data_IF_410616226833
#
_entry.id   IF_410616226833
#
_cell.length_a   1.000
_cell.length_b   1.000
_cell.length_c   1.000
_cell.angle_alpha   90.00
_cell.angle_beta   90.00
_cell.angle_gamma   90.00
#
_symmetry.space_group_name_H-M   'P 1'
#
loop_
_entity.id
_entity.type
_entity.pdbx_description
1 polymer ?
#
# COMPACT_ATOMS: atom_id res chain seq x y z
N UNK A 1 -71.16 24.98 5.03
CA UNK A 1 -69.88 25.78 5.78
C UNK A 1 -69.38 25.07 7.10
N UNK A 2 -68.34 25.32 6.86
CA UNK A 2 -67.48 24.46 7.67
C UNK A 2 -67.37 25.45 9.01
N UNK A 3 -67.59 25.07 10.14
CA UNK A 3 -67.59 25.70 11.47
C UNK A 3 -66.78 26.13 12.00
N UNK A 4 -66.71 27.39 12.44
CA UNK A 4 -65.29 28.66 12.68
C UNK A 4 -64.43 27.91 13.95
N UNK A 5 -64.84 27.44 14.28
CA UNK A 5 -64.19 26.77 15.71
C UNK A 5 -63.22 26.27 15.57
N UNK A 6 -62.86 25.18 14.20
CA UNK A 6 -61.61 24.40 13.88
C UNK A 6 -60.76 25.57 13.14
N UNK A 7 -60.79 26.76 12.48
CA UNK A 7 -59.90 27.94 12.28
C UNK A 7 -59.00 28.36 13.60
N UNK A 8 -60.06 28.29 14.13
CA UNK A 8 -59.28 29.48 15.72
C UNK A 8 -58.01 28.15 16.43
N UNK A 9 -58.70 27.07 16.84
CA UNK A 9 -57.23 26.12 16.83
C UNK A 9 -56.42 25.95 16.30
N UNK A 10 -55.97 26.16 14.46
CA UNK A 10 -55.23 25.99 14.11
C UNK A 10 -54.35 27.68 14.05
N UNK A 11 -55.10 28.55 14.48
CA UNK A 11 -53.94 29.82 14.77
C UNK A 11 -53.67 29.47 16.19
N UNK A 12 -53.98 29.07 17.50
CA UNK A 12 -53.66 29.65 18.76
C UNK A 12 -52.29 28.47 19.15
N UNK A 13 -52.46 27.21 18.27
CA UNK A 13 -51.62 26.01 18.64
C UNK A 13 -50.46 26.04 17.74
N UNK A 14 -50.05 26.85 16.85
CA UNK A 14 -48.57 27.27 15.96
C UNK A 14 -47.76 27.82 17.06
N UNK A 15 -47.68 28.69 18.61
CA UNK A 15 -46.76 29.21 18.84
C UNK A 15 -46.00 28.17 19.91
N UNK A 16 -46.54 26.89 20.41
CA UNK A 16 -46.47 25.86 21.44
C UNK A 16 -45.72 24.46 21.53
N UNK A 17 -45.67 24.53 19.53
CA UNK A 17 -43.93 23.46 19.99
C UNK A 17 -43.33 24.37 19.08
N UNK A 18 -42.18 24.27 19.77
CA UNK A 18 -40.24 24.33 19.26
C UNK A 18 -40.36 23.65 17.76
N UNK A 19 -40.31 24.37 16.62
CA UNK A 19 -40.06 23.58 15.36
C UNK A 19 -38.70 22.97 15.22
N UNK A 20 -37.53 23.40 16.28
CA UNK A 20 -36.25 23.09 16.71
C UNK A 20 -35.84 23.92 18.16
N UNK A 21 -36.17 23.05 18.95
CA UNK A 21 -36.04 22.82 20.46
C UNK A 21 -35.22 21.56 20.16
N UNK A 22 -33.99 21.79 20.54
CA UNK A 22 -32.89 20.52 21.26
C UNK A 22 -32.28 20.87 22.88
N UNK A 23 -33.43 20.25 23.75
CA UNK A 23 -33.24 20.43 24.92
C UNK A 23 -32.07 19.34 24.98
N UNK A 24 -30.66 19.90 25.03
CA UNK A 24 -29.76 19.44 25.49
C UNK A 24 -29.72 18.69 27.05
N UNK A 25 -30.24 17.38 26.84
CA UNK A 25 -30.88 16.20 27.71
C UNK A 25 -32.49 16.35 28.66
N UNK A 26 -33.08 16.06 27.80
CA UNK A 26 -34.58 15.40 27.84
C UNK A 26 -34.58 13.44 28.03
N UNK A 27 -35.30 12.85 28.95
CA UNK A 27 -35.08 12.04 29.42
C UNK A 27 -35.34 11.03 28.28
N UNK A 28 -34.98 10.16 27.57
CA UNK A 28 -35.90 9.14 26.29
C UNK A 28 -37.17 9.21 26.79
N UNK A 29 -37.44 8.49 27.69
CA UNK A 29 -38.80 8.18 27.93
C UNK A 29 -40.17 9.30 28.08
N UNK A 30 -39.72 10.81 28.04
CA UNK A 30 -40.34 11.56 28.37
C UNK A 30 -40.92 12.12 27.05
N UNK A 31 -39.93 12.07 26.26
CA UNK A 31 -40.06 11.96 24.37
C UNK A 31 -40.53 11.39 23.80
N UNK A 32 -40.67 10.16 24.00
CA UNK A 32 -41.88 8.78 23.34
C UNK A 32 -43.20 9.59 23.39
N UNK A 33 -43.33 9.39 24.88
CA UNK A 33 -44.45 9.51 25.31
C UNK A 33 -45.49 10.89 25.14
N UNK A 34 -44.44 12.07 24.44
CA UNK A 34 -44.95 13.27 23.78
C UNK A 34 -45.21 13.23 22.05
N UNK A 35 -44.47 12.27 21.84
CA UNK A 35 -44.49 11.79 20.44
C UNK A 35 -45.91 10.59 20.10
N UNK A 36 -46.25 9.94 20.76
CA UNK A 36 -47.32 8.92 20.85
C UNK A 36 -48.77 10.36 20.95
N UNK A 37 -48.68 11.25 21.89
CA UNK A 37 -50.12 11.63 22.16
C UNK A 37 -50.18 12.99 20.66
N UNK A 38 -48.50 13.51 20.18
CA UNK A 38 -49.16 13.75 18.72
C UNK A 38 -49.33 12.87 17.98
N UNK A 39 -49.07 11.64 18.06
CA UNK A 39 -49.61 11.10 17.01
C UNK A 39 -51.42 10.82 17.20
N UNK A 40 -51.38 10.35 18.68
CA UNK A 40 -52.58 10.01 18.46
C UNK A 40 -53.53 11.36 18.07
N UNK A 41 -53.29 12.68 18.60
CA UNK A 41 -53.54 13.75 18.12
C UNK A 41 -54.13 13.77 16.60
N UNK A 42 -53.22 13.86 15.70
CA UNK A 42 -53.04 13.80 14.43
C UNK A 42 -54.13 12.86 13.55
N UNK A 43 -53.98 11.40 14.27
CA UNK A 43 -55.02 10.51 13.98
C UNK A 43 -56.38 11.18 14.02
N UNK A 44 -56.70 11.64 15.08
CA UNK A 44 -58.03 12.33 15.69
C UNK A 44 -58.37 13.12 14.74
N UNK A 45 -57.47 13.83 14.34
CA UNK A 45 -57.71 15.14 12.74
C UNK A 45 -58.07 14.42 11.79
N UNK A 46 -57.11 13.35 11.06
CA UNK A 46 -57.19 13.03 9.66
C UNK A 46 -59.13 12.45 9.47
N UNK A 47 -59.01 12.10 10.43
CA UNK A 47 -60.74 11.85 10.19
C UNK A 47 -61.90 12.73 9.58
N UNK A 48 -61.93 14.33 10.22
CA UNK A 48 -62.56 15.33 10.58
C UNK A 48 -61.98 16.41 9.29
N UNK A 49 -61.06 15.98 8.14
CA UNK A 49 -60.60 17.13 7.48
C UNK A 49 -61.16 16.21 5.93
N UNK A 50 -62.07 17.35 5.28
CA UNK A 50 -62.32 17.09 3.88
C UNK A 50 -61.81 17.56 3.23
N UNK A 51 -60.74 18.16 2.86
CA UNK A 51 -59.97 19.35 2.25
C UNK A 51 -59.39 18.46 2.07
N UNK A 52 -58.61 18.62 0.43
CA UNK A 52 -57.48 17.57 0.02
C UNK A 52 -56.19 18.17 0.63
N UNK A 53 -56.04 19.51 0.54
CA UNK A 53 -54.56 20.24 0.66
C UNK A 53 -54.33 19.98 2.32
N UNK A 54 -55.58 19.47 3.30
CA UNK A 54 -55.32 19.57 4.72
C UNK A 54 -55.50 18.22 4.79
N UNK A 55 -55.82 17.70 4.12
CA UNK A 55 -55.67 15.93 4.00
C UNK A 55 -54.15 15.54 3.75
N UNK A 56 -53.80 16.09 3.00
CA UNK A 56 -51.92 16.08 2.73
C UNK A 56 -51.54 16.24 3.54
N UNK A 57 -51.47 17.75 4.36
CA UNK A 57 -50.48 18.00 5.64
C UNK A 57 -50.88 17.42 6.70
N UNK A 58 -51.69 16.73 7.00
CA UNK A 58 -52.27 15.69 8.02
C UNK A 58 -51.04 14.61 7.84
N UNK A 59 -51.22 13.74 6.45
CA UNK A 59 -50.90 12.65 6.07
C UNK A 59 -49.46 12.96 6.64
N UNK A 60 -48.84 14.32 5.80
CA UNK A 60 -47.40 14.22 5.88
C UNK A 60 -46.86 14.59 6.90
N UNK A 61 -47.52 15.13 7.95
CA UNK A 61 -47.20 15.46 9.20
C UNK A 61 -47.15 14.29 10.41
N UNK A 62 -48.12 13.47 9.93
CA UNK A 62 -47.94 11.98 10.73
C UNK A 62 -46.94 11.02 10.18
N UNK A 63 -46.69 11.07 8.72
CA UNK A 63 -45.32 10.33 8.15
C UNK A 63 -44.39 10.71 8.90
N UNK A 64 -43.98 11.93 9.31
CA UNK A 64 -42.72 12.54 9.76
C UNK A 64 -42.42 12.56 11.40
N UNK A 65 -43.77 12.27 12.37
CA UNK A 65 -43.79 11.66 13.44
C UNK A 65 -43.51 10.11 13.81
N UNK A 66 -44.51 9.35 12.58
CA UNK A 66 -44.27 7.95 12.66
C UNK A 66 -42.84 7.29 12.22
N UNK A 67 -42.21 8.00 11.44
CA UNK A 67 -40.97 7.87 10.79
C UNK A 67 -39.99 8.32 12.26
N UNK A 68 -38.96 6.79 12.73
CA UNK A 68 -37.85 7.59 14.16
C UNK A 68 -36.90 8.43 13.46
N UNK A 69 -37.05 9.81 14.32
CA UNK A 69 -35.75 10.99 13.96
C UNK A 69 -34.23 10.27 14.02
N UNK A 70 -33.94 9.79 12.78
CA UNK A 70 -32.41 9.08 13.21
C UNK A 70 -31.54 10.13 13.63
N UNK A 71 -30.64 9.62 14.52
CA UNK A 71 -29.19 9.75 14.69
C UNK A 71 -28.33 10.81 13.51
N UNK A 72 -27.25 11.73 13.92
CA UNK A 72 -26.66 12.05 12.96
C UNK A 72 -25.48 11.21 12.56
N UNK A 73 -25.08 9.98 13.50
CA UNK A 73 -24.11 8.53 13.54
C UNK A 73 -24.92 7.12 12.56
N UNK A 74 -26.73 7.25 12.72
CA UNK A 74 -27.39 6.44 12.43
C UNK A 74 -27.52 7.08 10.88
N UNK A 75 -27.59 8.04 10.49
CA UNK A 75 -27.83 8.65 9.03
C UNK A 75 -26.24 8.52 8.46
N UNK A 76 -25.25 8.59 9.13
CA UNK A 76 -24.09 8.32 8.70
C UNK A 76 -23.82 7.10 7.90
N UNK A 77 -24.69 6.07 9.34
CA UNK A 77 -24.48 4.78 8.75
C UNK A 77 -25.35 4.26 7.23
N UNK A 78 -26.44 4.36 7.26
CA UNK A 78 -27.03 4.53 6.20
C UNK A 78 -26.40 5.01 4.76
N UNK A 79 -25.50 6.58 4.84
CA UNK A 79 -25.16 6.77 3.59
C UNK A 79 -24.10 6.38 3.39
N UNK A 80 -22.84 5.29 4.32
CA UNK A 80 -21.56 4.99 4.13
C UNK A 80 -21.44 3.79 4.55
N UNK A 81 -21.98 2.88 3.73
CA UNK A 81 -21.62 1.44 4.50
C UNK A 81 -20.27 0.74 4.99
N UNK A 82 -19.96 0.05 5.86
CA UNK A 82 -18.61 -0.47 5.83
C UNK A 82 -18.10 -0.71 4.25
N UNK A 83 -16.63 -0.46 4.22
CA UNK A 83 -15.67 -0.03 4.51
C UNK A 83 -15.73 1.94 4.23
N UNK A 84 -16.52 2.14 3.86
CA UNK A 84 -16.68 4.07 3.37
C UNK A 84 -17.37 4.56 4.41
N UNK A 85 -17.86 4.41 5.54
CA UNK A 85 -18.50 5.35 6.72
C UNK A 85 -17.53 5.40 8.04
N UNK A 86 -16.38 5.13 8.20
CA UNK A 86 -15.54 5.06 9.26
C UNK A 86 -14.46 5.96 9.05
N UNK A 87 -14.58 6.77 9.81
CA UNK A 87 -13.32 8.00 9.67
C UNK A 87 -11.90 7.45 9.18
N UNK A 88 -11.42 7.89 8.17
CA UNK A 88 -10.47 7.28 7.39
C UNK A 88 -9.29 7.40 8.39
N UNK A 89 -8.61 6.36 9.08
CA UNK A 89 -8.17 6.78 9.53
C UNK A 89 -6.54 7.33 8.66
N UNK A 90 -6.09 8.56 9.80
CA UNK A 90 -5.19 9.36 9.11
C UNK A 90 -4.15 8.67 8.30
N UNK A 91 -3.52 8.97 7.59
CA UNK A 91 -2.79 8.51 5.95
C UNK A 91 -1.13 8.07 7.22
N UNK A 92 -0.54 7.50 7.37
CA UNK A 92 0.98 7.90 8.14
C UNK A 92 1.51 9.06 7.58
N UNK A 93 1.12 9.90 6.30
CA UNK A 93 1.68 10.45 5.80
C UNK A 93 1.44 11.92 6.76
N UNK A 94 -0.41 11.60 7.08
CA UNK A 94 -0.90 12.88 7.67
C UNK A 94 -0.47 12.67 8.95
N UNK A 95 -0.01 12.06 9.80
CA UNK A 95 -0.18 11.74 11.35
C UNK A 95 1.61 12.07 11.44
N UNK A 96 2.45 12.04 10.77
CA UNK A 96 4.28 12.54 10.63
C UNK A 96 4.23 13.87 10.33
N UNK A 97 3.77 14.39 9.23
CA UNK A 97 4.44 15.60 9.01
C UNK A 97 3.32 17.20 8.28
N UNK A 98 2.40 16.91 8.95
CA UNK A 98 1.54 18.29 7.95
C UNK A 98 1.85 19.53 8.07
N UNK A 99 2.13 19.72 8.93
CA UNK A 99 2.38 21.34 9.16
C UNK A 99 4.26 21.11 9.03
N UNK A 100 5.20 20.47 8.94
CA UNK A 100 6.39 20.66 8.16
C UNK A 100 6.14 20.29 6.60
N UNK A 101 5.60 19.96 5.83
CA UNK A 101 4.91 19.95 4.55
C UNK A 101 4.28 21.08 4.04
N UNK A 102 3.91 22.59 4.90
CA UNK A 102 3.25 23.47 4.45
C UNK A 102 4.71 24.59 4.36
N UNK A 103 5.45 23.91 4.84
CA UNK A 103 6.84 24.70 4.41
C UNK A 103 7.74 24.55 3.36
N UNK A 104 7.19 23.47 2.45
CA UNK A 104 7.17 23.01 0.77
C UNK A 104 6.94 23.73 0.07
N UNK A 105 5.48 24.45 0.51
CA UNK A 105 4.49 24.83 -0.44
C UNK A 105 4.81 26.08 -0.88
N UNK A 106 5.76 27.25 -0.22
CA UNK A 106 6.99 28.76 -0.41
C UNK A 106 7.90 28.32 -0.22
N UNK A 107 8.75 27.34 -0.75
CA UNK A 107 10.56 27.82 -1.12
C UNK A 107 10.67 28.46 -2.06
N UNK A 108 11.65 29.28 -2.18
CA UNK A 108 12.18 29.76 -2.91
C UNK A 108 13.02 29.22 -3.90
N UNK A 109 13.84 29.69 -4.78
CA UNK A 109 14.76 28.58 -5.18
C UNK A 109 16.13 28.62 -4.76
N UNK A 110 16.42 29.60 -3.45
CA UNK A 110 17.70 29.96 -2.98
C UNK A 110 17.31 28.98 -1.96
N UNK A 111 16.17 28.94 -1.56
CA UNK A 111 15.91 28.10 0.26
C UNK A 111 16.41 26.43 -0.48
N UNK A 112 15.79 26.17 -1.83
CA UNK A 112 15.93 24.87 -1.93
C UNK A 112 17.12 24.16 -2.43
N UNK A 113 18.56 25.39 -3.22
CA UNK A 113 19.59 25.52 -2.98
C UNK A 113 20.16 24.96 -1.88
N UNK A 114 19.93 26.07 -0.98
CA UNK A 114 20.55 25.30 0.57
C UNK A 114 19.86 24.09 1.35
N UNK A 115 19.10 23.96 0.69
CA UNK A 115 18.23 22.39 1.69
C UNK A 115 18.84 21.67 0.73
N UNK A 116 19.27 20.98 -0.51
CA UNK A 116 19.69 20.61 -1.00
C UNK A 116 21.02 20.00 -0.94
N UNK A 117 21.72 21.89 -0.36
CA UNK A 117 23.32 21.54 -0.26
C UNK A 117 23.64 21.17 0.73
N UNK A 118 22.56 21.04 1.81
CA UNK A 118 22.44 20.44 3.62
C UNK A 118 22.75 19.82 3.27
N UNK A 119 21.71 18.88 2.07
CA UNK A 119 21.48 17.35 2.46
C UNK A 119 22.76 16.77 1.71
N UNK A 120 23.35 17.05 0.38
CA UNK A 120 24.30 16.83 0.17
C UNK A 120 25.53 16.31 0.97
N UNK A 121 25.27 18.08 1.98
CA UNK A 121 26.56 18.01 2.79
C UNK A 121 26.17 16.91 4.00
N UNK A 122 24.90 16.49 4.36
CA UNK A 122 24.86 15.82 5.34
C UNK A 122 25.06 14.37 5.17
N UNK A 123 24.60 14.12 4.34
CA UNK A 123 24.98 12.82 2.89
C UNK A 123 26.46 12.41 3.47
N UNK A 124 26.99 13.20 2.88
CA UNK A 124 28.75 13.26 3.76
C UNK A 124 28.84 12.81 4.93
N UNK A 125 28.49 13.47 5.76
CA UNK A 125 28.27 12.92 7.44
C UNK A 125 27.75 12.03 7.31
N UNK A 126 26.86 11.09 7.08
CA UNK A 126 26.09 9.50 7.24
C UNK A 126 27.00 9.22 6.01
N UNK A 127 28.08 9.06 5.68
CA UNK A 127 28.98 8.42 5.11
C UNK A 127 30.02 7.85 6.21
N UNK A 128 29.17 6.96 7.37
CA UNK A 128 29.67 5.66 8.37
C UNK A 128 30.32 5.13 7.27
N UNK A 129 31.60 4.96 7.12
CA UNK A 129 32.65 4.43 6.01
C UNK A 129 31.64 3.32 5.38
N UNK A 130 31.10 3.46 4.02
CA UNK A 130 30.12 2.86 3.59
C UNK A 130 31.09 1.46 3.05
N UNK A 131 31.05 0.38 4.15
CA UNK A 131 31.81 -0.79 3.45
C UNK A 131 32.11 -1.10 2.26
N UNK A 132 33.39 -0.94 1.60
CA UNK A 132 34.07 -1.02 0.58
C UNK A 132 33.23 -2.95 -0.39
N UNK A 133 33.38 -3.44 1.06
CA UNK A 133 32.62 -5.04 0.52
C UNK A 133 31.14 -4.69 0.26
N UNK A 134 30.55 -4.24 0.84
CA UNK A 134 29.13 -4.50 0.88
C UNK A 134 28.91 -3.58 -0.74
N UNK A 135 29.53 -2.39 -1.06
CA UNK A 135 29.76 -1.64 -2.32
C UNK A 135 30.12 -2.70 -3.41
N UNK A 136 30.73 -3.39 -3.16
CA UNK A 136 31.57 -4.18 -4.17
C UNK A 136 30.41 -5.35 -4.85
N UNK A 137 29.90 -5.87 -3.28
CA UNK A 137 28.57 -6.50 -3.65
C UNK A 137 27.31 -6.51 -4.28
N UNK A 138 27.10 -4.67 -3.90
CA UNK A 138 25.67 -4.18 -4.40
C UNK A 138 25.94 -4.20 -5.57
N UNK A 139 27.30 -3.99 -6.20
CA UNK A 139 27.40 -3.38 -8.16
C UNK A 139 27.03 -4.94 -8.42
N UNK A 140 28.12 -5.76 -7.58
CA UNK A 140 28.46 -7.08 -8.07
C UNK A 140 26.80 -7.58 -8.54
N UNK A 141 26.01 -7.43 -7.49
CA UNK A 141 24.49 -7.92 -7.71
C UNK A 141 23.82 -6.88 -8.80
N UNK A 142 24.18 -5.99 -9.13
CA UNK A 142 23.39 -4.82 -10.39
C UNK A 142 23.66 -5.57 -11.48
N UNK A 143 25.11 -6.26 -11.36
CA UNK A 143 25.20 -6.99 -12.99
C UNK A 143 24.58 -8.25 -13.39
N UNK A 144 23.79 -8.64 -12.09
CA UNK A 144 22.88 -9.92 -12.68
C UNK A 144 21.86 -9.30 -13.17
N UNK A 145 21.37 -10.41 -14.29
CA UNK A 145 20.16 -10.10 -15.00
C UNK A 145 18.71 -10.12 -14.20
N UNK A 146 18.08 -9.12 -14.88
CA UNK A 146 16.73 -8.68 -13.76
C UNK A 146 16.05 -10.04 -13.45
N UNK A 147 15.80 -11.14 -14.70
CA UNK A 147 15.21 -12.39 -14.11
C UNK A 147 15.63 -13.12 -13.44
N UNK A 148 17.02 -13.33 -13.51
CA UNK A 148 18.05 -14.06 -12.60
C UNK A 148 17.64 -13.93 -11.40
N UNK A 149 17.83 -12.15 -10.93
CA UNK A 149 17.66 -11.53 -9.35
C UNK A 149 16.18 -11.91 -8.90
N UNK A 150 15.13 -11.65 -9.98
CA UNK A 150 14.08 -11.70 -9.47
C UNK A 150 13.51 -13.83 -9.19
N UNK A 151 14.52 -14.56 -9.57
CA UNK A 151 14.53 -15.82 -9.59
C UNK A 151 14.64 -16.07 -7.98
N UNK A 152 15.66 -15.56 -7.68
CA UNK A 152 16.83 -15.42 -6.77
C UNK A 152 16.02 -15.00 -5.34
N UNK A 153 15.44 -14.24 -5.50
CA UNK A 153 14.82 -13.47 -4.64
C UNK A 153 13.39 -14.17 -3.93
N UNK A 154 12.90 -14.94 -4.92
CA UNK A 154 11.40 -15.61 -4.89
C UNK A 154 11.86 -16.76 -4.56
N UNK A 155 12.80 -18.11 -4.87
CA UNK A 155 13.03 -19.28 -4.51
C UNK A 155 14.83 -19.26 -4.83
N UNK A 156 15.59 -19.12 -3.54
CA UNK A 156 16.91 -19.58 -2.71
C UNK A 156 17.15 -20.91 -2.98
N UNK A 157 17.80 -21.50 -4.03
CA UNK A 157 18.40 -23.26 -3.85
C UNK A 157 19.67 -22.64 -3.15
N UNK A 158 19.62 -22.59 -1.88
CA UNK A 158 20.99 -22.08 -1.48
C UNK A 158 22.14 -23.32 -1.72
N UNK A 159 21.99 -24.49 -1.84
CA UNK A 159 23.11 -25.79 -2.33
C UNK A 159 23.16 -25.74 -3.95
N UNK A 160 22.22 -25.60 -4.65
CA UNK A 160 22.93 -25.12 -6.04
C UNK A 160 23.77 -24.03 -6.18
N UNK A 161 23.12 -23.23 -5.96
CA UNK A 161 24.10 -21.56 -6.15
C UNK A 161 25.29 -21.52 -4.72
N UNK A 162 25.41 -22.31 -3.77
CA UNK A 162 26.47 -22.42 -3.56
C UNK A 162 27.87 -23.27 -4.42
N UNK A 163 27.28 -24.67 -4.82
CA UNK A 163 28.12 -25.53 -5.70
C UNK A 163 28.27 -24.63 -6.69
N UNK A 164 27.54 -24.22 -7.45
CA UNK A 164 28.07 -23.21 -8.68
C UNK A 164 29.30 -21.86 -8.72
N UNK A 165 28.93 -21.42 -7.55
CA UNK A 165 29.87 -20.35 -6.59
C UNK A 165 30.96 -21.26 -6.52
N UNK A 166 31.13 -21.81 -5.63
CA UNK A 166 32.38 -22.98 -5.74
C UNK A 166 33.58 -23.04 -6.80
N UNK A 167 32.82 -23.60 -7.46
CA UNK A 167 33.13 -24.10 -9.42
C UNK A 167 33.57 -23.05 -10.09
N UNK A 168 32.72 -21.84 -9.64
CA UNK A 168 33.38 -20.64 -10.08
C UNK A 168 34.23 -19.86 -9.73
N UNK A 169 34.97 -19.88 -8.41
CA UNK A 169 35.58 -19.56 -7.58
C UNK A 169 36.72 -20.19 -7.77
N UNK A 170 36.96 -21.34 -7.89
CA UNK A 170 37.87 -22.17 -8.02
C UNK A 170 38.54 -22.01 -9.82
N UNK A 171 37.56 -21.76 -10.32
CA UNK A 171 38.07 -21.38 -11.71
C UNK A 171 38.44 -20.43 -11.78
N UNK A 172 38.02 -19.15 -10.91
CA UNK A 172 38.75 -18.17 -11.29
C UNK A 172 40.30 -18.48 -10.37
N UNK A 173 40.69 -18.68 -9.32
CA UNK A 173 41.72 -18.83 -8.21
C UNK A 173 42.48 -19.93 -9.16
N UNK A 174 42.29 -20.90 -10.13
CA UNK A 174 42.93 -21.46 -11.06
C UNK A 174 43.46 -21.45 -11.98
N UNK A 175 42.41 -20.74 -12.90
CA UNK A 175 42.48 -20.81 -14.45
C UNK A 175 43.17 -19.88 -14.98
N UNK A 176 44.02 -19.84 -16.15
CA UNK A 176 44.80 -18.72 -16.72
C UNK A 176 43.90 -18.01 -17.36
N UNK A 177 44.56 -16.77 -18.08
CA UNK A 177 43.65 -16.16 -19.39
C UNK A 177 43.60 -17.43 -20.67
N UNK A 178 41.87 -16.95 -20.90
CA UNK A 178 41.78 -18.19 -22.19
C UNK A 178 41.17 -19.32 -21.26
N UNK A 179 41.17 -19.82 -20.63
CA UNK A 179 40.93 -21.05 -19.88
C UNK A 179 39.00 -20.88 -20.15
N UNK A 180 38.17 -22.24 -20.25
CA UNK A 180 36.83 -22.07 -20.03
C UNK A 180 36.25 -23.34 -19.51
N UNK A 181 35.82 -22.50 -18.66
CA UNK A 181 34.48 -23.61 -17.96
C UNK A 181 33.90 -24.29 -18.68
N UNK A 182 33.63 -25.75 -18.89
CA UNK A 182 32.06 -26.46 -18.90
C UNK A 182 31.55 -26.69 -18.18
N UNK A 183 30.30 -26.79 -17.46
CA UNK A 183 29.24 -26.76 -16.91
C UNK A 183 28.33 -27.76 -17.93
N UNK A 184 27.57 -29.38 -17.41
CA UNK A 184 26.87 -29.54 -18.35
C UNK A 184 25.39 -29.40 -16.96
N UNK A 185 24.68 -28.74 -17.60
CA UNK A 185 23.56 -28.42 -16.81
C UNK A 185 22.40 -28.33 -18.13
N UNK A 186 21.57 -29.68 -17.94
CA UNK A 186 20.44 -30.19 -17.71
C UNK A 186 18.71 -29.13 -18.01
N UNK A 187 18.61 -28.63 -16.28
CA UNK A 187 17.74 -27.74 -16.15
C UNK A 187 17.64 -26.51 -16.74
N UNK A 188 16.63 -26.37 -17.37
CA UNK A 188 16.36 -24.42 -17.76
C UNK A 188 16.80 -23.63 -16.80
N UNK A 189 16.18 -23.93 -15.32
CA UNK A 189 16.14 -23.24 -14.57
C UNK A 189 17.39 -23.16 -13.64
N UNK A 190 18.03 -24.30 -13.57
CA UNK A 190 19.61 -24.25 -13.23
C UNK A 190 20.78 -23.33 -13.84
N UNK A 191 20.15 -23.35 -14.97
CA UNK A 191 21.30 -22.92 -16.30
C UNK A 191 20.81 -21.10 -15.96
N UNK A 192 19.50 -20.77 -15.89
CA UNK A 192 19.86 -19.30 -15.31
C UNK A 192 20.40 -18.56 -14.31
N UNK A 193 20.24 -20.13 -12.85
CA UNK A 193 20.94 -19.49 -11.87
C UNK A 193 22.17 -19.19 -11.80
N UNK A 194 22.90 -20.37 -12.64
CA UNK A 194 24.86 -20.39 -13.09
C UNK A 194 25.12 -18.95 -14.25
N UNK A 195 23.99 -18.98 -15.04
CA UNK A 195 24.38 -17.50 -15.64
C UNK A 195 24.17 -15.97 -15.03
N UNK A 196 23.83 -16.35 -13.99
CA UNK A 196 23.15 -14.98 -12.84
C UNK A 196 25.11 -15.16 -11.80
N UNK A 197 25.24 -16.46 -11.71
CA UNK A 197 26.40 -16.20 -10.47
C UNK A 197 27.80 -15.95 -11.75
N UNK A 198 27.72 -16.55 -12.72
CA UNK A 198 28.96 -16.03 -13.75
C UNK A 198 28.86 -14.45 -13.74
N UNK A 199 27.85 -13.90 -14.27
CA UNK A 199 27.40 -12.47 -14.10
C UNK A 199 27.65 -11.80 -13.05
N UNK A 200 27.48 -11.83 -11.93
CA UNK A 200 27.59 -11.60 -9.93
C UNK A 200 29.68 -11.43 -10.00
N UNK A 201 30.31 -12.69 -10.43
CA UNK A 201 31.60 -12.33 -10.74
C UNK A 201 32.46 -11.73 -12.26
N UNK A 202 31.44 -11.30 -12.69
CA UNK A 202 31.89 -10.53 -14.31
C UNK A 202 32.43 -11.30 -14.82
N UNK A 203 31.90 -12.71 -15.05
CA UNK A 203 32.39 -13.46 -15.89
C UNK A 203 30.86 -13.83 -17.28
N UNK A 204 31.64 -13.94 -18.45
CA UNK A 204 31.03 -14.20 -19.83
C UNK A 204 30.48 -16.00 -19.80
N UNK A 205 29.19 -16.13 -19.63
CA UNK A 205 28.56 -17.33 -19.73
C UNK A 205 27.96 -17.29 -21.04
N UNK A 206 27.79 -18.95 -21.82
CA UNK A 206 27.52 -18.94 -22.94
C UNK A 206 26.47 -20.42 -22.87
N UNK A 207 25.62 -20.95 -23.13
CA UNK A 207 24.91 -22.14 -23.32
C UNK A 207 24.80 -22.40 -24.44
N UNK A 208 25.75 -23.94 -25.02
CA UNK A 208 25.71 -24.21 -26.11
C UNK A 208 25.02 -25.82 -26.08
N UNK A 209 23.93 -25.63 -27.24
CA UNK A 209 23.72 -27.15 -27.85
C UNK A 209 24.90 -28.06 -28.40
N UNK A 210 25.20 -29.01 -27.66
CA UNK A 210 26.35 -29.86 -28.34
C UNK A 210 25.44 -31.20 -28.55
N UNK A 211 25.21 -31.56 -30.09
CA UNK A 211 24.79 -32.33 -30.32
C UNK A 211 25.81 -33.58 -30.37
N UNK A 212 26.03 -34.71 -29.34
CA UNK A 212 27.18 -35.61 -29.60
C UNK A 212 25.65 -36.92 -30.17
N UNK A 213 25.87 -37.40 -31.02
CA UNK A 213 25.01 -38.32 -31.22
C UNK A 213 23.41 -38.46 -31.16
N UNK A 214 22.60 -39.09 -30.56
CA UNK A 214 20.91 -39.18 -30.55
C UNK A 214 20.44 -37.98 -29.39
N UNK A 215 21.63 -37.82 -28.47
CA UNK A 215 21.25 -37.11 -27.65
C UNK A 215 21.65 -35.71 -27.70
N UNK A 216 21.07 -34.56 -27.07
CA UNK A 216 21.44 -32.95 -27.49
C UNK A 216 21.64 -32.65 -26.15
N UNK A 217 22.91 -32.61 -25.46
CA UNK A 217 23.62 -32.15 -24.31
C UNK A 217 23.62 -30.58 -24.08
N UNK A 218 23.03 -29.91 -23.22
CA UNK A 218 23.22 -28.59 -22.83
C UNK A 218 24.18 -28.52 -22.39
N UNK A 219 25.41 -27.67 -22.92
CA UNK A 219 27.02 -27.37 -21.91
C UNK A 219 26.45 -26.15 -21.73
N UNK A 220 27.08 -25.20 -20.35
CA UNK A 220 27.27 -23.74 -20.19
C UNK A 220 28.38 -23.71 -20.11
N UNK A 221 29.67 -22.77 -21.28
CA UNK A 221 30.38 -22.46 -21.36
C UNK A 221 30.83 -20.78 -20.75
N UNK A 222 31.28 -20.59 -19.36
CA UNK A 222 31.98 -19.91 -18.79
C UNK A 222 33.26 -19.29 -18.85
N UNK A 223 33.89 -18.10 -19.29
CA UNK A 223 35.00 -17.74 -19.84
C UNK A 223 35.43 -16.65 -18.92
N UNK A 224 36.38 -15.78 -18.64
CA UNK A 224 36.91 -14.65 -18.04
C UNK A 224 36.98 -13.54 -19.30
N UNK A 225 36.80 -12.50 -18.89
CA UNK A 225 36.52 -11.25 -19.95
C UNK A 225 38.05 -10.91 -19.73
N UNK A 226 38.42 -10.45 -21.49
CA UNK A 226 39.86 -10.46 -21.79
C UNK A 226 40.51 -9.24 -21.45
N UNK A 227 39.96 -8.10 -20.68
CA UNK A 227 40.34 -6.67 -19.84
C UNK A 227 40.01 -6.37 -18.59
N UNK A 228 39.62 -7.22 -18.10
CA UNK A 228 38.76 -7.47 -16.86
C UNK A 228 39.80 -8.18 -15.41
N UNK A 229 40.59 -8.13 -14.98
CA UNK A 229 40.68 -8.64 -13.32
C UNK A 229 39.66 -8.68 -12.82
N UNK A 230 39.28 -9.75 -12.30
CA UNK A 230 38.07 -10.40 -12.32
C UNK A 230 38.66 -9.88 -10.68
N UNK A 231 38.18 -9.01 -9.76
CA UNK A 231 38.19 -8.75 -8.59
C UNK A 231 37.01 -9.54 -7.97
N UNK A 232 37.49 -10.67 -7.54
CA UNK A 232 36.52 -11.57 -6.19
C UNK A 232 36.16 -10.96 -5.32
N UNK A 233 34.58 -10.51 -4.92
CA UNK A 233 34.33 -9.73 -3.84
C UNK A 233 34.83 -10.98 -2.62
N UNK A 234 34.36 -9.85 -1.67
CA UNK A 234 34.86 -10.93 0.10
C UNK A 234 33.65 -11.45 0.36
N UNK A 235 32.23 -11.05 0.25
CA UNK A 235 31.10 -11.28 0.63
C UNK A 235 30.85 -11.99 -0.59
N UNK A 236 30.25 -13.50 -0.49
CA UNK A 236 29.49 -14.33 -1.31
C UNK A 236 28.47 -14.16 -1.70
N UNK A 237 27.62 -14.06 -3.29
CA UNK A 237 26.82 -14.16 -3.71
C UNK A 237 25.84 -15.37 -2.34
N UNK A 238 25.95 -16.34 -1.94
CA UNK A 238 25.11 -17.15 -1.40
C UNK A 238 24.93 -15.97 0.23
N UNK A 239 25.93 -15.63 0.79
CA UNK A 239 26.48 -14.81 1.87
C UNK A 239 25.25 -13.46 2.22
N UNK A 240 25.60 -12.66 0.50
CA UNK A 240 24.49 -11.78 0.24
C UNK A 240 22.97 -12.28 0.26
N UNK A 241 22.78 -13.10 -0.43
CA UNK A 241 21.29 -13.29 -0.59
C UNK A 241 20.56 -14.00 1.01
N UNK A 242 21.34 -14.40 1.82
CA UNK A 242 21.40 -14.79 3.32
C UNK A 242 20.98 -13.52 4.13
N UNK A 243 21.89 -12.58 4.26
CA UNK A 243 21.62 -11.67 4.59
C UNK A 243 20.48 -10.74 4.54
N UNK A 244 19.98 -10.53 3.26
CA UNK A 244 19.31 -9.80 2.24
C UNK A 244 17.65 -10.37 2.79
N UNK A 245 17.80 -11.77 2.76
CA UNK A 245 16.25 -12.59 3.29
C UNK A 245 15.94 -12.12 4.89
N UNK A 246 17.16 -12.09 5.88
CA UNK A 246 17.55 -11.96 7.22
C UNK A 246 16.82 -10.58 7.80
N UNK A 247 17.14 -9.62 6.86
CA UNK A 247 17.01 -8.08 7.00
C UNK A 247 17.93 -7.39 7.30
N UNK A 248 19.33 -8.21 7.35
CA UNK A 248 20.52 -7.52 8.44
C UNK A 248 21.69 -6.87 7.20
N UNK A 249 21.30 -7.12 5.96
CA UNK A 249 22.11 -6.14 4.69
C UNK A 249 21.92 -4.36 5.28
#
# INVERSE_FOLDING_TARGET
MATPEVLQTEQDLLPSFPLFDHPKRENAKSRGLAIEKKIEFLESLAGNVSNRRSRRWVNDRLLMELVPRLHAEEIRGLFAPPPWGEDVPLSAFCMTNKGEWDKFRHIDMDKESTIIEALKSSSSKRKGRVDADKMAVLNAWHRVDCRTREALRRSFPSDIVTGYEECIRAFIKESGDGDVLMLRVQDPFHRLLLHGVSEFYDLVSVTVMQSEGTESLKTTRVKKKKASSVELPNITLCHFLKMAKEGIW
#
